data_IF_825096757158
#
_entry.id   IF_825096757158
#
_cell.length_a   1.000
_cell.length_b   1.000
_cell.length_c   1.000
_cell.angle_alpha   90.00
_cell.angle_beta   90.00
_cell.angle_gamma   90.00
#
_symmetry.space_group_name_H-M   'P 1'
#
loop_
_entity.id
_entity.type
_entity.pdbx_description
1 polymer ?
#
# COMPACT_ATOMS: atom_id res chain seq x y z
N UNK A 1 -14.40 10.33 11.30
CA UNK A 1 -15.00 9.17 10.52
C UNK A 1 -16.28 9.67 10.35
N UNK A 2 -17.23 9.57 10.97
CA UNK A 2 -18.59 9.94 11.04
C UNK A 2 -19.07 10.46 9.47
N UNK A 3 -20.03 10.09 8.60
CA UNK A 3 -20.11 10.60 7.13
C UNK A 3 -18.77 11.56 6.51
N UNK A 4 -17.63 10.55 6.36
CA UNK A 4 -16.86 10.17 5.87
C UNK A 4 -17.29 8.93 5.18
N UNK A 5 -16.43 8.84 3.48
CA UNK A 5 -17.20 7.69 2.48
C UNK A 5 -15.75 7.42 2.32
N UNK A 6 -15.34 5.89 2.90
CA UNK A 6 -14.33 5.17 1.98
C UNK A 6 -14.39 4.08 1.52
N UNK A 7 -13.40 3.88 0.62
CA UNK A 7 -13.66 2.42 -0.08
C UNK A 7 -12.17 1.60 0.42
N UNK A 8 -12.71 0.37 0.37
CA UNK A 8 -11.73 -0.59 0.89
C UNK A 8 -11.49 -1.28 -0.82
N UNK A 9 -9.82 -1.00 -1.19
CA UNK A 9 -9.18 -1.45 -2.43
C UNK A 9 -8.45 -2.96 -2.36
N UNK A 10 -8.92 -4.21 -2.30
CA UNK A 10 -8.42 -5.03 -1.98
C UNK A 10 -8.31 -6.05 -2.97
N UNK A 11 -7.19 -6.59 -2.39
CA UNK A 11 -6.49 -8.25 -3.77
C UNK A 11 -7.54 -9.64 -3.17
N UNK A 12 -8.03 -10.27 -4.78
CA UNK A 12 -8.76 -10.88 -4.09
C UNK A 12 -8.68 -12.49 -3.78
N UNK A 13 -7.64 -12.42 -3.27
CA UNK A 13 -6.97 -13.65 -2.18
C UNK A 13 -7.55 -13.57 -0.65
N UNK A 14 -7.41 -14.70 -0.27
CA UNK A 14 -7.95 -14.73 1.30
C UNK A 14 -7.20 -13.73 2.20
N UNK A 15 -6.33 -13.16 2.03
CA UNK A 15 -5.64 -12.50 2.39
C UNK A 15 -6.02 -10.40 2.40
N UNK A 16 -6.71 -10.43 1.18
CA UNK A 16 -7.31 -9.06 0.67
C UNK A 16 -9.34 -9.32 1.33
N UNK A 17 -10.01 -10.47 1.64
CA UNK A 17 -10.88 -10.85 1.80
C UNK A 17 -11.24 -10.82 3.08
N UNK A 18 -9.98 -11.22 4.17
CA UNK A 18 -10.12 -11.31 5.84
C UNK A 18 -10.31 -9.91 6.45
N UNK A 19 -10.19 -9.07 5.84
CA UNK A 19 -10.77 -7.88 6.64
C UNK A 19 -11.98 -7.15 6.39
N UNK A 20 -12.86 -7.58 5.18
CA UNK A 20 -14.15 -7.35 4.99
C UNK A 20 -15.21 -7.28 5.85
N UNK A 21 -14.84 -8.38 7.03
CA UNK A 21 -16.03 -8.67 8.26
C UNK A 21 -15.51 -7.20 9.35
N UNK A 22 -14.23 -6.82 9.53
CA UNK A 22 -13.79 -5.65 10.23
C UNK A 22 -13.92 -4.53 10.01
N UNK A 23 -14.26 -4.12 7.97
CA UNK A 23 -14.44 -2.67 7.77
C UNK A 23 -15.61 -2.69 8.02
N UNK A 24 -16.50 -3.94 8.01
CA UNK A 24 -18.35 -3.54 8.09
C UNK A 24 -18.57 -3.24 9.81
N UNK A 25 -17.88 -3.75 10.91
CA UNK A 25 -18.12 -3.45 11.74
C UNK A 25 -17.24 -2.48 12.30
N UNK A 26 -16.41 -1.56 11.48
CA UNK A 26 -15.86 -0.41 12.10
C UNK A 26 -16.48 1.02 11.32
N UNK A 27 -17.61 0.58 10.54
CA UNK A 27 -18.20 1.87 9.62
C UNK A 27 -19.14 1.86 10.24
N UNK A 28 -20.29 0.72 10.75
CA UNK A 28 -21.23 0.36 12.15
C UNK A 28 -20.57 1.41 13.44
N UNK A 29 -19.78 1.38 13.87
CA UNK A 29 -18.87 1.57 14.95
C UNK A 29 -18.84 3.28 14.59
N UNK A 30 -18.15 3.77 13.70
CA UNK A 30 -17.53 5.24 13.81
C UNK A 30 -18.63 5.76 12.74
N UNK A 31 -19.63 5.35 11.95
CA UNK A 31 -20.11 5.77 11.07
C UNK A 31 -20.32 6.28 9.81
N UNK A 32 -18.61 6.06 9.60
CA UNK A 32 -18.57 6.07 8.29
C UNK A 32 -19.04 5.34 6.88
N UNK A 33 -19.85 5.72 5.28
CA UNK A 33 -19.53 5.26 4.56
C UNK A 33 -18.88 4.09 3.91
N UNK A 34 -18.96 2.58 3.99
CA UNK A 34 -18.24 2.14 3.20
C UNK A 34 -18.49 1.25 2.06
N UNK A 35 -17.40 1.30 0.83
CA UNK A 35 -17.33 0.47 -0.05
C UNK A 35 -16.24 -0.48 -0.05
N UNK A 36 -16.43 -1.47 -0.82
CA UNK A 36 -15.44 -2.88 -0.41
C UNK A 36 -15.51 -3.36 -2.37
N UNK A 37 -14.42 -3.10 -2.74
CA UNK A 37 -14.00 -3.41 -4.46
C UNK A 37 -13.02 -4.55 -4.64
N UNK A 38 -13.25 -6.03 -4.94
CA UNK A 38 -11.82 -6.37 -5.27
C UNK A 38 -11.12 -5.80 -6.33
N UNK A 39 -9.56 -6.56 -6.26
CA UNK A 39 -8.69 -6.36 -7.29
C UNK A 39 -8.40 -7.95 -7.71
N UNK A 40 -9.32 -8.28 -8.75
CA UNK A 40 -9.05 -10.06 -9.22
C UNK A 40 -7.06 -10.00 -9.13
N UNK A 41 -6.49 -11.50 -8.72
CA UNK A 41 -5.48 -11.48 -9.52
C UNK A 41 -5.32 -11.61 -10.65
N UNK A 42 -4.05 -11.25 -11.45
CA UNK A 42 -2.75 -10.93 -10.71
C UNK A 42 -2.91 -9.37 -10.37
N UNK A 43 -4.03 -8.40 -10.38
CA UNK A 43 -4.38 -7.17 -10.20
C UNK A 43 -3.78 -6.27 -11.33
N UNK A 44 -2.91 -6.66 -12.78
CA UNK A 44 -2.58 -5.62 -13.74
C UNK A 44 -3.42 -4.72 -14.15
N UNK A 45 -4.29 -5.01 -14.10
CA UNK A 45 -5.94 -3.93 -14.70
C UNK A 45 -6.72 -3.65 -13.73
N UNK A 46 -6.58 -2.84 -12.90
CA UNK A 46 -7.73 -1.93 -12.20
C UNK A 46 -8.80 -0.62 -12.69
N UNK A 47 -9.10 -0.69 -14.06
CA UNK A 47 -9.42 0.77 -14.76
C UNK A 47 -11.13 0.37 -14.09
N UNK A 48 -11.35 -0.49 -13.92
CA UNK A 48 -13.18 -1.09 -13.42
C UNK A 48 -13.19 -0.37 -12.46
N UNK A 49 -12.50 -0.50 -11.63
CA UNK A 49 -12.27 -0.22 -9.88
C UNK A 49 -12.33 1.17 -9.67
N UNK A 50 -10.99 1.85 -10.20
CA UNK A 50 -10.70 3.37 -10.39
C UNK A 50 -11.84 3.97 -11.06
N UNK A 51 -12.61 3.39 -11.64
CA UNK A 51 -13.84 4.48 -12.37
C UNK A 51 -15.00 4.26 -11.21
N UNK A 52 -15.12 2.98 -11.02
CA UNK A 52 -15.97 2.61 -9.63
C UNK A 52 -15.93 3.50 -8.43
N UNK A 53 -14.63 3.97 -8.23
CA UNK A 53 -13.93 4.77 -7.50
C UNK A 53 -14.52 6.08 -7.19
N UNK A 54 -14.42 6.41 -8.74
CA UNK A 54 -14.72 8.10 -9.35
C UNK A 54 -15.85 8.31 -8.89
N UNK A 55 -17.08 7.26 -9.86
CA UNK A 55 -17.62 7.44 -9.44
C UNK A 55 -18.43 7.73 -7.95
N UNK A 56 -18.04 7.00 -6.97
CA UNK A 56 -18.70 6.97 -5.65
C UNK A 56 -17.74 8.02 -5.02
N UNK A 57 -17.18 8.73 -5.48
CA UNK A 57 -15.98 10.13 -4.84
C UNK A 57 -16.14 9.97 -3.45
N UNK A 58 -15.27 8.83 -2.82
CA UNK A 58 -15.01 9.00 -1.66
C UNK A 58 -13.51 9.89 -1.21
N UNK A 59 -13.93 9.84 0.29
CA UNK A 59 -12.93 10.57 0.82
C UNK A 59 -11.30 10.34 1.17
N UNK A 60 -11.07 8.78 1.05
CA UNK A 60 -10.03 8.22 1.51
C UNK A 60 -10.14 7.02 0.63
N UNK A 61 -8.79 6.19 0.30
CA UNK A 61 -9.54 4.46 -0.62
C UNK A 61 -8.17 3.71 0.38
N UNK A 62 -8.63 3.39 1.22
CA UNK A 62 -7.64 2.37 1.77
C UNK A 62 -7.15 0.84 0.78
N UNK A 63 -5.92 1.41 0.50
CA UNK A 63 -5.26 0.14 -0.60
C UNK A 63 -4.91 -1.59 0.58
N UNK A 64 -5.64 -2.44 0.32
CA UNK A 64 -5.10 -3.63 0.85
C UNK A 64 -4.46 -4.07 -0.51
N UNK A 65 -3.28 -3.53 -1.23
CA UNK A 65 -2.92 -4.50 -1.77
C UNK A 65 -1.77 -5.64 -1.29
N UNK A 66 -1.34 -6.09 -2.83
CA UNK A 66 -0.04 -7.17 -2.60
C UNK A 66 0.21 -7.08 -4.00
N UNK A 67 2.16 -6.90 -3.97
CA UNK A 67 3.21 -7.32 -5.18
C UNK A 67 2.62 -6.35 -6.26
N UNK A 68 2.53 -6.65 -7.49
CA UNK A 68 2.66 -5.67 -9.14
C UNK A 68 0.83 -5.01 -8.51
N UNK A 69 0.05 -5.36 -8.00
CA UNK A 69 -1.34 -4.72 -8.17
C UNK A 69 -0.89 -3.05 -7.51
N UNK A 70 0.00 -2.72 -6.41
CA UNK A 70 0.10 -1.52 -5.71
C UNK A 70 1.28 -0.18 -6.67
N UNK A 71 1.99 -0.28 -7.28
CA UNK A 71 1.79 0.42 -8.25
C UNK A 71 1.28 0.82 -10.01
N UNK A 72 0.08 -0.08 -10.06
CA UNK A 72 -0.72 -0.05 -10.82
C UNK A 72 -2.49 0.64 -10.24
N UNK A 73 -2.44 0.17 -8.85
CA UNK A 73 -3.43 0.87 -8.25
C UNK A 73 -3.11 2.36 -8.15
N UNK A 74 -1.50 2.89 -7.86
CA UNK A 74 -1.35 4.23 -7.78
C UNK A 74 -1.72 4.74 -9.11
N UNK A 75 -0.96 4.34 -9.98
CA UNK A 75 -0.97 5.04 -11.51
C UNK A 75 -2.24 5.03 -11.95
N UNK A 76 -3.27 4.40 -11.62
CA UNK A 76 -4.62 4.24 -12.32
C UNK A 76 -5.61 5.21 -11.59
N UNK A 77 -5.21 5.27 -10.05
CA UNK A 77 -5.87 6.36 -9.26
C UNK A 77 -5.88 7.89 -9.84
N UNK A 78 -4.61 8.02 -10.46
CA UNK A 78 -4.08 9.24 -11.15
C UNK A 78 -4.52 9.40 -12.39
N UNK A 79 -4.47 8.42 -13.34
CA UNK A 79 -4.94 8.26 -15.08
C UNK A 79 -6.92 9.20 -14.41
N UNK A 80 -7.53 8.50 -13.17
CA UNK A 80 -8.97 8.53 -13.06
C UNK A 80 -8.78 9.86 -12.28
N UNK A 81 -8.06 10.67 -11.66
CA UNK A 81 -8.24 11.81 -11.25
C UNK A 81 -8.59 11.63 -9.44
N UNK A 82 -7.86 10.65 -9.15
CA UNK A 82 -8.34 10.27 -7.70
C UNK A 82 -6.76 11.03 -6.98
N UNK A 83 -6.77 11.57 -6.27
CA UNK A 83 -5.54 11.65 -5.51
C UNK A 83 -4.47 11.03 -5.02
N UNK A 84 -3.34 10.60 -4.67
CA UNK A 84 -2.46 10.10 -4.03
C UNK A 84 -2.69 9.87 -2.59
N UNK A 85 -2.22 10.84 -1.93
CA UNK A 85 -2.31 11.65 -0.56
C UNK A 85 -3.59 11.29 -0.04
N UNK A 86 -4.69 10.91 -0.72
CA UNK A 86 -5.75 10.37 0.12
C UNK A 86 -6.35 8.73 -0.06
N UNK A 87 -5.05 7.86 -0.72
CA UNK A 87 -4.95 6.73 -0.43
C UNK A 87 -4.12 6.26 0.25
N UNK A 88 -4.68 5.27 1.98
CA UNK A 88 -3.73 4.73 2.50
C UNK A 88 -3.31 3.15 2.36
N UNK A 89 -2.27 3.18 2.13
CA UNK A 89 -1.56 1.15 2.46
C UNK A 89 -1.55 0.76 3.39
N UNK A 90 -1.87 -0.78 3.25
CA UNK A 90 -1.81 -1.44 4.51
C UNK A 90 0.12 -1.97 4.35
N UNK A 91 0.30 -2.70 5.53
CA UNK A 91 1.64 -3.52 5.80
C UNK A 91 2.48 -4.01 5.06
N UNK A 92 1.40 -3.99 3.64
CA UNK A 92 1.85 -5.10 2.75
C UNK A 92 1.80 -4.50 1.35
N UNK A 93 1.79 -2.90 1.45
CA UNK A 93 1.88 -2.22 0.44
C UNK A 93 2.79 -0.57 0.99
N UNK A 94 3.63 -0.89 1.47
CA UNK A 94 4.55 -0.30 1.82
C UNK A 94 6.19 -0.20 1.43
N UNK A 95 6.46 -0.71 1.10
CA UNK A 95 7.46 -1.04 -0.02
C UNK A 95 8.27 -0.18 -0.81
N UNK A 96 9.12 0.35 -0.96
CA UNK A 96 9.69 1.13 -1.68
C UNK A 96 9.51 0.27 -3.43
N UNK A 97 9.39 -1.17 -3.31
CA UNK A 97 9.03 -1.44 -4.60
C UNK A 97 7.55 -1.76 -5.00
N UNK A 98 6.44 -1.26 -4.11
CA UNK A 98 5.61 -1.33 -3.88
C UNK A 98 5.12 0.61 -5.11
N UNK A 99 6.15 1.33 -4.61
CA UNK A 99 5.83 2.79 -5.01
C UNK A 99 7.01 3.32 -6.01
N UNK A 100 7.95 2.91 -6.29
CA UNK A 100 8.79 2.91 -7.30
C UNK A 100 8.55 3.32 -8.76
N UNK A 101 7.67 2.01 -9.00
CA UNK A 101 7.35 2.04 -10.41
C UNK A 101 5.81 2.85 -10.42
N UNK A 102 5.45 2.82 -9.63
CA UNK A 102 4.56 4.26 -9.77
C UNK A 102 5.16 5.67 -10.59
N UNK A 103 6.29 5.65 -9.71
CA UNK A 103 6.94 7.09 -10.14
C UNK A 103 5.90 8.46 -9.84
N UNK A 104 5.83 9.40 -10.16
CA UNK A 104 5.24 10.62 -10.02
C UNK A 104 3.28 10.46 -9.05
N UNK A 105 2.99 9.48 -9.92
CA UNK A 105 1.50 8.74 -9.41
C UNK A 105 1.49 8.44 -7.51
N UNK A 106 2.43 8.11 -7.10
CA UNK A 106 2.99 7.80 -5.83
C UNK A 106 2.84 9.15 -5.13
N UNK A 107 3.33 10.00 -5.51
CA UNK A 107 3.69 11.14 -4.32
C UNK A 107 2.56 11.36 -3.51
N UNK A 108 2.87 11.64 -2.29
CA UNK A 108 1.52 12.00 -1.11
C UNK A 108 1.26 10.50 -0.78
N UNK A 109 1.68 9.33 -1.08
CA UNK A 109 0.92 8.03 -0.80
C UNK A 109 1.69 7.54 0.69
N UNK A 110 0.50 7.49 1.54
CA UNK A 110 1.05 7.05 2.65
C UNK A 110 0.47 5.63 3.14
N UNK A 111 1.50 5.03 3.79
CA UNK A 111 0.94 3.24 4.41
C UNK A 111 1.95 3.43 5.79
N UNK A 112 0.68 2.38 5.85
CA UNK A 112 1.16 1.89 7.71
C UNK A 112 2.41 0.63 7.53
N UNK A 113 3.45 1.26 8.60
CA UNK A 113 4.60 0.41 8.96
C UNK A 113 4.64 -0.57 10.08
N UNK A 114 5.03 -1.34 10.49
CA UNK A 114 5.39 -2.33 11.58
C UNK A 114 6.75 -2.07 12.26
N UNK A 115 7.70 -1.66 10.94
CA UNK A 115 8.89 -1.54 11.13
C UNK A 115 9.19 0.11 10.46
N UNK A 116 10.48 0.56 11.54
CA UNK A 116 10.76 2.07 11.16
C UNK A 116 12.23 1.54 9.76
N UNK A 117 12.03 2.46 8.53
CA UNK A 117 13.02 2.20 7.75
C UNK A 117 14.00 3.28 7.40
N UNK A 118 15.07 3.04 6.94
CA UNK A 118 16.28 3.69 7.21
C UNK A 118 17.98 3.24 7.98
N UNK A 119 18.73 3.79 7.32
CA UNK A 119 19.84 2.77 7.69
C UNK A 119 20.56 3.92 9.21
N UNK A 120 20.03 4.31 9.67
CA UNK A 120 20.05 5.60 10.40
C UNK A 120 20.37 5.00 12.40
N UNK A 121 19.45 3.45 12.11
CA UNK A 121 19.39 2.91 13.63
C UNK A 121 20.99 2.11 13.97
N UNK A 122 21.33 2.43 14.84
CA UNK A 122 23.04 1.47 15.25
C UNK A 122 22.13 -0.06 15.13
N UNK A 123 21.67 -0.71 15.01
CA UNK A 123 21.61 -2.32 14.81
C UNK A 123 21.98 -2.22 13.28
N UNK A 124 21.35 -1.64 12.31
CA UNK A 124 21.35 -1.75 10.61
C UNK A 124 23.05 -1.21 10.55
N UNK A 125 23.45 0.09 11.26
CA UNK A 125 24.48 -0.12 10.93
C UNK A 125 25.96 -1.08 11.62
N UNK A 126 25.51 -1.91 13.17
CA UNK A 126 26.24 -3.12 13.35
C UNK A 126 26.22 -3.82 11.75
N UNK A 127 25.09 -4.06 11.81
CA UNK A 127 25.09 -5.45 10.63
C UNK A 127 25.69 -4.85 9.11
N UNK A 128 25.55 -3.80 9.02
CA UNK A 128 26.36 -3.33 7.77
C UNK A 128 27.77 -3.19 7.92
N UNK A 129 28.28 -3.03 9.12
CA UNK A 129 29.79 -3.22 9.38
C UNK A 129 30.30 -4.52 9.49
N UNK A 130 29.09 -5.33 10.43
CA UNK A 130 30.12 -6.88 10.61
C UNK A 130 29.57 -7.76 9.81
N UNK A 131 28.43 -7.50 8.95
CA UNK A 131 28.11 -8.46 8.08
C UNK A 131 28.69 -8.09 6.64
N UNK A 132 28.45 -7.06 6.23
CA UNK A 132 28.25 -7.02 4.61
C UNK A 132 29.85 -6.09 4.70
N UNK A 133 30.47 -5.51 5.73
CA UNK A 133 31.74 -4.86 5.67
C UNK A 133 33.06 -5.89 6.14
N UNK A 134 32.77 -7.11 6.17
CA UNK A 134 33.40 -8.12 6.28
C UNK A 134 33.30 -9.39 4.80
N UNK A 135 32.62 -8.92 3.91
CA UNK A 135 32.41 -9.92 2.89
C UNK A 135 31.35 -10.80 3.25
N UNK A 136 30.68 -11.01 4.68
CA UNK A 136 29.80 -12.20 4.87
C UNK A 136 28.16 -11.70 4.01
N UNK A 137 27.84 -10.69 3.87
CA UNK A 137 26.81 -10.63 3.30
C UNK A 137 26.54 -11.04 1.92
N UNK A 138 24.86 -11.44 1.42
CA UNK A 138 24.70 -11.91 0.23
C UNK A 138 23.65 -11.01 -0.67
N UNK A 139 23.02 -9.79 -0.01
CA UNK A 139 22.39 -8.68 -0.83
C UNK A 139 23.11 -8.48 -2.12
N UNK A 140 22.37 -8.89 -3.18
CA UNK A 140 23.24 -8.52 -4.46
C UNK A 140 23.33 -6.71 -4.41
N UNK A 141 21.73 -6.15 -4.10
CA UNK A 141 21.76 -4.64 -3.87
C UNK A 141 21.59 -4.33 -2.93
N UNK A 142 23.35 -3.45 -2.58
CA UNK A 142 23.33 -3.17 -0.85
C UNK A 142 22.58 -1.82 -0.98
N UNK A 143 21.70 -1.17 -1.60
CA UNK A 143 21.14 0.11 -1.59
C UNK A 143 19.46 -0.48 -1.38
N UNK A 144 19.27 -1.64 -1.18
CA UNK A 144 18.13 -2.01 -0.25
C UNK A 144 18.28 -2.32 1.02
N UNK A 145 19.67 -1.71 1.53
CA UNK A 145 19.70 -2.10 3.14
C UNK A 145 18.78 -0.98 3.51
N UNK A 146 18.11 -0.80 4.52
CA UNK A 146 17.38 -0.14 5.79
C UNK A 146 15.65 0.31 4.91
N UNK A 147 15.41 -0.64 3.49
CA UNK A 147 14.37 -0.41 3.05
C UNK A 147 13.30 -1.49 3.97
N UNK A 148 11.90 -1.20 3.54
CA UNK A 148 10.77 -2.09 3.66
C UNK A 148 10.71 -3.08 2.90
N UNK A 149 10.47 -4.41 2.91
CA UNK A 149 10.48 -5.46 2.45
C UNK A 149 9.24 -6.47 2.20
N UNK A 150 8.73 -6.30 1.28
CA UNK A 150 7.25 -7.40 0.69
C UNK A 150 6.00 -6.38 1.09
#
# INVERSE_FOLDING_TARGET
LKGKKIVVLYHGSPYGKETIPIYELLSEKYGFELSQIEVPHPGNEQQAQWLTIRREHPDYVVLRGWGVMNPVALKTAQKTGFPADHIVGNVWSNSEEDVIPAGDAAKGYTAITTQASGEQYAVVQEIVKTVYGAGKGNLEDKSRIGSVYH
#
